data_IF_411550693714
#
_entry.id   IF_411550693714
#
_cell.length_a   1.000
_cell.length_b   1.000
_cell.length_c   1.000
_cell.angle_alpha   90.00
_cell.angle_beta   90.00
_cell.angle_gamma   90.00
#
_symmetry.space_group_name_H-M   'P 1'
#
loop_
_entity.id
_entity.type
_entity.pdbx_description
1 polymer ?
#
# COMPACT_ATOMS: atom_id res chain seq x y z
N UNK A 1 -26.11 3.83 13.41
CA UNK A 1 -25.44 3.53 11.86
C UNK A 1 -25.10 4.23 11.04
N UNK A 2 -23.54 4.06 10.81
CA UNK A 2 -22.65 4.45 9.63
C UNK A 2 -24.00 4.72 8.00
N UNK A 3 -23.50 6.21 7.65
CA UNK A 3 -24.14 6.47 5.84
C UNK A 3 -22.92 6.11 5.25
N UNK A 4 -23.21 6.22 3.84
CA UNK A 4 -22.35 6.34 2.84
C UNK A 4 -21.70 7.51 3.19
N UNK A 5 -21.60 8.66 3.88
CA UNK A 5 -20.83 9.56 4.01
C UNK A 5 -20.03 9.50 5.02
N UNK A 6 -19.99 8.31 5.86
CA UNK A 6 -18.38 8.04 6.80
C UNK A 6 -17.78 6.92 6.04
N UNK A 7 -18.15 6.61 4.60
CA UNK A 7 -17.08 5.52 3.86
C UNK A 7 -15.70 6.11 3.69
N UNK A 8 -14.69 5.60 4.20
CA UNK A 8 -13.41 5.37 3.81
C UNK A 8 -12.86 4.79 3.56
N UNK A 9 -11.48 5.09 2.61
CA UNK A 9 -10.66 4.09 1.93
C UNK A 9 -10.21 3.22 3.40
N UNK A 10 -9.84 1.58 3.01
CA UNK A 10 -9.70 0.76 3.76
C UNK A 10 -11.15 0.23 4.46
N UNK A 11 -12.14 0.73 4.42
CA UNK A 11 -13.42 -0.08 5.77
C UNK A 11 -13.32 -1.61 4.86
N UNK A 12 -13.74 -2.38 5.26
CA UNK A 12 -14.97 -3.31 5.06
C UNK A 12 -16.42 -3.19 5.00
N UNK A 13 -17.20 -3.31 4.18
CA UNK A 13 -18.62 -2.87 3.86
C UNK A 13 -18.85 -4.93 3.18
N UNK A 14 -20.98 -4.47 3.76
CA UNK A 14 -21.27 -5.75 3.43
C UNK A 14 -22.19 -5.16 2.08
N UNK A 15 -22.34 -5.35 0.88
CA UNK A 15 -23.06 -4.91 -0.44
C UNK A 15 -23.17 -6.22 -1.31
N UNK A 16 -24.35 -6.02 -1.41
CA UNK A 16 -25.01 -7.29 -1.92
C UNK A 16 -24.84 -8.48 -2.01
N UNK A 17 -25.09 -8.95 -0.36
CA UNK A 17 -24.61 -10.01 -0.37
C UNK A 17 -22.88 -10.69 0.09
N UNK A 18 -22.09 -9.80 -0.43
CA UNK A 18 -20.93 -9.73 -0.12
C UNK A 18 -19.97 -9.07 0.33
N UNK A 19 -18.88 -9.20 0.95
CA UNK A 19 -18.28 -8.66 1.99
C UNK A 19 -17.16 -7.68 0.22
N UNK A 20 -16.70 -6.20 0.85
CA UNK A 20 -16.27 -5.78 -0.53
C UNK A 20 -15.30 -4.52 0.73
N UNK A 21 -14.17 -4.26 0.42
CA UNK A 21 -13.35 -3.03 1.29
C UNK A 21 -13.21 -2.40 0.14
N UNK A 22 -13.38 -1.19 0.74
CA UNK A 22 -13.32 0.44 0.47
C UNK A 22 -12.08 0.98 -0.20
N UNK A 23 -12.00 0.85 -1.50
CA UNK A 23 -10.42 1.46 -2.57
C UNK A 23 -10.28 2.82 -2.34
N UNK A 24 -11.39 3.41 -3.12
CA UNK A 24 -11.57 4.67 -2.92
C UNK A 24 -12.88 5.53 -2.28
N UNK A 25 -13.23 6.50 -1.79
CA UNK A 25 -14.74 7.07 -1.77
C UNK A 25 -14.54 8.49 -2.19
N UNK A 26 -15.54 8.68 -2.41
CA UNK A 26 -15.42 10.21 -2.79
C UNK A 26 -16.98 10.88 -2.87
N UNK A 27 -17.22 12.40 -1.90
CA UNK A 27 -18.38 12.77 -1.38
C UNK A 27 -18.38 13.92 -2.69
N UNK A 28 -19.63 14.01 -3.30
CA UNK A 28 -19.98 15.03 -4.24
C UNK A 28 -21.69 15.53 -4.18
N UNK A 29 -21.36 16.41 -4.26
CA UNK A 29 -22.93 17.61 -3.85
C UNK A 29 -22.85 18.32 -5.08
N UNK A 30 -23.52 18.01 -6.05
CA UNK A 30 -23.86 18.89 -7.26
C UNK A 30 -24.91 20.10 -6.94
N UNK A 31 -24.65 21.06 -7.48
CA UNK A 31 -25.19 22.54 -7.05
C UNK A 31 -26.83 22.05 -6.78
N UNK A 32 -27.39 21.84 -7.64
CA UNK A 32 -29.07 21.64 -7.13
C UNK A 32 -29.29 20.29 -7.00
N UNK A 33 -28.70 18.87 -6.90
CA UNK A 33 -29.12 17.63 -6.79
C UNK A 33 -28.76 17.17 -5.38
N UNK A 34 -29.21 15.81 -5.42
CA UNK A 34 -28.83 15.73 -3.48
C UNK A 34 -27.15 14.90 -4.03
N UNK A 35 -26.54 15.37 -2.43
CA UNK A 35 -25.41 15.01 -2.52
C UNK A 35 -25.18 13.27 -2.64
N UNK A 36 -24.46 12.38 -3.57
CA UNK A 36 -23.91 10.82 -3.19
C UNK A 36 -22.40 11.13 -3.18
N UNK A 37 -22.36 9.99 -2.46
CA UNK A 37 -20.80 8.83 -2.69
C UNK A 37 -20.33 8.05 -3.83
N UNK A 38 -19.70 8.45 -4.45
CA UNK A 38 -19.05 7.25 -5.39
C UNK A 38 -17.89 6.63 -4.43
N UNK A 39 -18.18 5.22 -4.22
CA UNK A 39 -17.01 4.47 -3.74
C UNK A 39 -16.47 3.47 -5.22
N UNK A 40 -15.55 2.80 -4.77
CA UNK A 40 -14.74 1.99 -5.46
C UNK A 40 -14.67 1.56 -4.79
N UNK A 41 -15.14 0.06 -4.41
CA UNK A 41 -15.50 -1.22 -3.83
C UNK A 41 -14.53 -2.74 -4.54
N UNK A 42 -14.09 -3.19 -3.82
CA UNK A 42 -13.24 -4.48 -4.12
C UNK A 42 -13.85 -5.61 -3.39
N UNK A 43 -14.30 -6.56 -3.74
CA UNK A 43 -15.02 -8.21 -3.37
C UNK A 43 -13.90 -9.15 -2.56
N UNK A 44 -14.15 -9.14 -1.43
CA UNK A 44 -12.90 -10.34 -0.79
C UNK A 44 -13.26 -11.56 -1.59
N UNK A 45 -14.42 -11.84 -1.80
CA UNK A 45 -14.36 -13.39 -2.67
C UNK A 45 -13.98 -13.68 -4.05
N UNK A 46 -14.17 -12.40 -4.92
CA UNK A 46 -13.75 -12.75 -6.64
C UNK A 46 -12.81 -11.85 -7.02
N UNK A 47 -12.32 -11.27 -5.50
CA UNK A 47 -10.99 -10.08 -6.02
C UNK A 47 -11.58 -8.49 -7.17
N UNK A 48 -12.94 -8.52 -7.59
CA UNK A 48 -13.00 -7.76 -8.80
C UNK A 48 -13.39 -6.63 -7.70
N UNK A 49 -13.27 -5.29 -9.13
CA UNK A 49 -13.39 -4.13 -8.19
C UNK A 49 -14.76 -3.28 -9.07
N UNK A 50 -16.07 -2.67 -8.33
CA UNK A 50 -16.68 -2.26 -8.99
C UNK A 50 -16.76 -0.98 -8.41
N UNK A 51 -17.38 0.01 -9.15
CA UNK A 51 -18.22 1.96 -8.86
C UNK A 51 -19.33 1.86 -8.38
N UNK A 52 -19.36 2.21 -7.59
CA UNK A 52 -20.73 2.06 -6.98
C UNK A 52 -21.20 3.54 -6.31
N UNK A 53 -22.20 3.94 -6.30
CA UNK A 53 -23.10 5.28 -6.16
C UNK A 53 -23.69 4.81 -5.20
N UNK A 54 -23.53 5.58 -3.67
CA UNK A 54 -24.95 5.59 -2.88
C UNK A 54 -25.51 6.41 -2.81
N UNK A 55 -26.49 6.99 -2.43
CA UNK A 55 -27.25 7.77 -1.73
C UNK A 55 -26.40 8.37 -0.38
N UNK A 56 -26.13 10.05 -0.14
CA UNK A 56 -25.13 10.46 1.11
C UNK A 56 -25.83 9.71 2.66
N UNK A 57 -26.99 9.78 2.71
CA UNK A 57 -27.85 8.91 3.86
C UNK A 57 -28.00 7.75 3.68
N UNK A 58 -27.81 6.95 2.61
CA UNK A 58 -27.72 5.41 2.76
C UNK A 58 -27.36 4.67 3.93
N UNK A 59 -27.57 4.15 4.67
CA UNK A 59 -27.28 3.15 5.08
C UNK A 59 -26.35 2.03 5.04
N UNK A 60 -24.92 2.03 5.75
CA UNK A 60 -23.98 1.02 5.25
C UNK A 60 -23.49 0.30 6.37
N UNK A 61 -23.90 -1.48 5.88
CA UNK A 61 -23.33 -2.40 7.29
C UNK A 61 -21.76 -2.51 7.21
N UNK A 62 -21.12 -1.64 7.73
CA UNK A 62 -19.45 -1.71 8.11
C UNK A 62 -19.25 -3.44 9.13
N UNK A 63 -18.33 -4.51 8.02
CA UNK A 63 -17.73 -5.18 8.51
C UNK A 63 -16.91 -4.94 9.36
N UNK A 64 -16.63 -5.52 10.66
CA UNK A 64 -15.24 -5.76 11.46
C UNK A 64 -13.84 -5.89 10.89
N UNK A 65 -12.96 -5.71 11.21
CA UNK A 65 -11.60 -5.82 10.62
C UNK A 65 -10.69 -6.27 11.84
N UNK A 66 -9.43 -6.66 11.51
CA UNK A 66 -8.61 -7.38 12.48
C UNK A 66 -7.40 -7.37 11.99
N UNK A 67 -6.34 -6.25 12.58
CA UNK A 67 -4.78 -6.31 11.87
C UNK A 67 -3.94 -7.27 12.99
N UNK A 68 -3.30 -7.83 11.80
CA UNK A 68 -1.75 -8.31 12.51
C UNK A 68 -0.57 -7.90 11.83
N UNK A 69 1.00 -8.04 12.95
CA UNK A 69 1.95 -7.41 12.54
C UNK A 69 2.42 -8.84 12.10
N UNK A 70 2.61 -8.83 10.49
CA UNK A 70 3.79 -9.82 10.19
C UNK A 70 4.98 -9.43 9.24
N UNK A 71 5.99 -10.50 9.08
CA UNK A 71 7.25 -9.99 8.18
C UNK A 71 6.97 -10.87 6.96
N UNK A 72 7.90 -9.97 5.99
CA UNK A 72 7.86 -10.86 4.71
C UNK A 72 8.62 -12.10 4.89
N UNK A 73 8.23 -13.06 4.24
CA UNK A 73 9.26 -14.20 3.94
C UNK A 73 9.71 -14.58 3.00
N UNK A 74 8.73 -14.35 1.94
CA UNK A 74 9.30 -15.31 0.46
C UNK A 74 8.42 -14.62 -0.16
N UNK A 75 8.64 -14.89 -1.61
CA UNK A 75 8.13 -15.05 -2.78
C UNK A 75 7.14 -16.00 -3.87
N UNK A 76 6.31 -16.79 -3.90
CA UNK A 76 6.31 -18.18 -4.11
C UNK A 76 5.42 -17.80 -5.67
N UNK A 77 6.15 -17.97 -6.60
CA UNK A 77 5.64 -17.64 -7.98
C UNK A 77 5.26 -16.47 -7.76
N UNK A 78 4.38 -15.41 -7.89
CA UNK A 78 3.40 -14.18 -8.44
C UNK A 78 3.32 -13.60 -6.81
N UNK A 79 2.84 -14.76 -6.15
CA UNK A 79 2.50 -14.20 -4.65
C UNK A 79 3.42 -14.57 -3.95
N UNK A 80 3.21 -13.67 -2.81
CA UNK A 80 4.16 -13.05 -1.23
C UNK A 80 3.40 -13.95 -0.20
N UNK A 81 4.63 -14.54 0.74
CA UNK A 81 4.42 -15.07 1.76
C UNK A 81 4.72 -14.52 3.08
N UNK A 82 3.84 -14.21 3.99
CA UNK A 82 3.93 -13.53 5.07
C UNK A 82 4.15 -14.25 6.64
N UNK A 83 4.63 -14.01 7.11
CA UNK A 83 4.55 -14.84 8.28
C UNK A 83 4.67 -14.21 9.84
N UNK A 84 3.56 -14.55 11.03
CA UNK A 84 3.51 -13.58 11.86
C UNK A 84 4.93 -14.03 12.58
N UNK A 85 5.42 -13.01 13.23
CA UNK A 85 6.54 -13.85 14.27
C UNK A 85 5.90 -14.07 15.48
N UNK A 86 4.99 -14.24 15.90
CA UNK A 86 4.76 -14.79 17.50
C UNK A 86 3.87 -15.93 17.66
N UNK A 87 3.14 -16.48 16.73
CA UNK A 87 2.88 -17.77 16.10
C UNK A 87 2.74 -18.56 15.21
N UNK A 88 3.64 -17.90 14.33
CA UNK A 88 4.80 -18.67 12.45
C UNK A 88 3.22 -19.34 11.54
N UNK A 89 2.18 -18.62 12.23
CA UNK A 89 1.44 -18.66 10.86
C UNK A 89 1.71 -17.97 9.54
N UNK A 90 1.35 -18.36 8.41
CA UNK A 90 2.14 -17.74 7.63
C UNK A 90 0.42 -17.43 6.74
N UNK A 91 0.43 -16.20 5.59
CA UNK A 91 -0.68 -16.03 4.84
C UNK A 91 0.45 -15.33 3.20
N UNK A 92 -0.76 -16.11 2.48
CA UNK A 92 -0.08 -16.16 1.30
C UNK A 92 -1.32 -14.72 0.61
N UNK A 93 -0.55 -13.60 0.36
CA UNK A 93 -1.16 -12.20 -0.56
C UNK A 93 -0.79 -12.44 -1.77
N UNK A 94 -2.21 -12.42 -2.82
CA UNK A 94 -1.79 -12.21 -4.04
C UNK A 94 -1.21 -10.46 -5.38
N UNK A 95 -0.38 -10.90 -5.86
CA UNK A 95 0.01 -9.08 -6.50
C UNK A 95 -1.22 -8.04 -6.38
N UNK A 96 -1.97 -8.18 -6.56
CA UNK A 96 -2.93 -7.34 -6.78
C UNK A 96 -3.70 -6.67 -5.11
N UNK A 97 -3.42 -7.38 -4.43
CA UNK A 97 -3.62 -6.96 -2.92
C UNK A 97 -2.20 -6.06 -2.52
N UNK A 98 -0.82 -6.73 -2.46
CA UNK A 98 0.55 -6.13 -2.32
C UNK A 98 0.24 -5.03 -3.14
N UNK A 99 0.05 -4.60 -4.71
CA UNK A 99 0.57 -3.80 -4.99
C UNK A 99 1.64 -2.73 -4.99
N UNK A 100 1.86 -1.70 -4.98
CA UNK A 100 2.98 -1.21 -4.58
C UNK A 100 3.93 -1.23 -3.72
N UNK A 101 3.51 -2.20 -2.82
CA UNK A 101 3.94 -2.55 -1.46
C UNK A 101 5.23 -3.18 -2.06
N UNK A 102 5.14 -3.99 -3.01
CA UNK A 102 6.43 -5.03 -3.82
C UNK A 102 7.77 -4.17 -3.29
N UNK A 103 7.40 -3.03 -4.03
CA UNK A 103 8.70 -2.34 -3.90
C UNK A 103 9.60 -1.83 -2.43
N UNK A 104 9.28 -2.63 -1.99
CA UNK A 104 9.72 -2.18 -0.43
C UNK A 104 9.91 -3.25 0.23
N UNK A 105 9.41 -4.40 0.09
CA UNK A 105 9.23 -6.00 1.12
C UNK A 105 10.68 -6.66 0.58
N UNK A 106 11.34 -6.38 1.75
CA UNK A 106 12.77 -7.32 1.57
C UNK A 106 12.57 -8.12 3.15
N UNK A 107 13.49 -9.13 2.39
CA UNK A 107 13.16 -10.50 3.57
C UNK A 107 13.08 -9.82 4.99
N UNK A 108 11.62 -10.32 5.98
CA UNK A 108 12.10 -10.09 7.30
C UNK A 108 11.17 -8.51 8.01
N UNK A 109 10.92 -7.83 6.38
CA UNK A 109 10.40 -6.02 6.27
C UNK A 109 9.22 -6.86 7.21
N UNK A 110 8.98 -5.63 8.00
CA UNK A 110 7.61 -5.57 8.78
C UNK A 110 6.55 -4.62 8.20
N UNK A 111 5.15 -5.47 7.97
CA UNK A 111 4.22 -5.06 7.62
C UNK A 111 3.14 -5.21 8.52
N UNK A 112 1.78 -4.69 8.01
CA UNK A 112 1.04 -4.33 8.76
C UNK A 112 -0.46 -5.27 7.79
N UNK A 113 -0.34 -6.29 8.08
CA UNK A 113 -1.53 -7.38 7.07
C UNK A 113 -3.13 -6.96 8.06
N UNK A 114 -4.35 -6.65 7.14
CA UNK A 114 -5.85 -6.29 7.18
C UNK A 114 -6.36 -7.73 6.98
N UNK A 115 -7.37 -7.76 8.06
CA UNK A 115 -8.07 -9.36 7.84
C UNK A 115 -9.61 -9.04 7.98
N UNK A 116 -10.47 -10.01 7.17
CA UNK A 116 -12.07 -9.88 7.26
C UNK A 116 -12.71 -10.48 7.22
N UNK A 117 -13.27 -11.46 8.34
CA UNK A 117 -13.85 -12.78 8.55
C UNK A 117 -12.25 -13.89 8.07
N UNK A 118 -11.14 -13.56 8.70
CA UNK A 118 -10.05 -14.05 8.67
C UNK A 118 -9.25 -14.46 7.51
N UNK A 119 -9.76 -13.42 6.60
CA UNK A 119 -9.33 -13.48 5.07
C UNK A 119 -8.05 -11.76 4.99
N UNK A 120 -7.02 -11.97 4.63
CA UNK A 120 -6.26 -11.23 4.32
C UNK A 120 -7.07 -10.35 2.90
N UNK A 121 -6.97 -8.78 3.57
CA UNK A 121 -7.95 -8.03 2.43
C UNK A 121 -6.99 -6.66 2.34
N UNK A 122 -6.04 -6.55 3.09
CA UNK A 122 -5.06 -5.23 2.13
C UNK A 122 -3.56 -5.43 2.99
N UNK A 123 -2.54 -4.88 2.82
CA UNK A 123 -1.23 -5.15 3.37
C UNK A 123 -0.52 -3.55 3.48
N UNK A 124 -0.70 -3.18 4.75
CA UNK A 124 0.00 -1.77 4.80
C UNK A 124 1.96 -2.00 4.97
N UNK A 125 2.77 -1.09 4.59
CA UNK A 125 3.94 -0.97 4.60
C UNK A 125 4.45 0.30 5.84
N UNK A 126 5.23 -0.29 6.97
CA UNK A 126 5.92 1.21 7.26
C UNK A 126 5.90 2.52 6.61
N UNK A 127 5.78 3.93 7.05
CA UNK A 127 5.84 4.76 6.21
C UNK A 127 7.70 5.40 5.61
N UNK A 128 7.94 4.64 6.08
CA UNK A 128 9.81 4.59 5.68
C UNK A 128 10.30 3.24 5.48
N UNK A 129 11.39 2.96 4.62
CA UNK A 129 12.06 1.53 5.18
C UNK A 129 13.34 1.71 4.87
N UNK A 130 13.44 0.62 5.19
CA UNK A 130 15.89 0.86 5.00
C UNK A 130 15.46 -0.35 3.76
N UNK A 131 16.67 0.32 2.59
CA UNK A 131 16.72 -0.42 1.14
C UNK A 131 18.26 -0.33 0.74
N UNK A 132 18.91 -1.64 1.09
CA UNK A 132 20.33 -1.29 -0.05
C UNK A 132 20.50 -0.99 -1.33
N UNK A 133 21.48 0.05 -1.39
CA UNK A 133 21.75 0.66 -2.87
C UNK A 133 22.34 -0.19 -3.77
N UNK A 134 22.01 -0.86 -4.59
CA UNK A 134 22.24 -1.77 -5.61
C UNK A 134 23.37 -1.68 -7.06
N UNK A 135 23.00 -0.42 -7.10
CA UNK A 135 23.86 0.50 -8.16
C UNK A 135 23.48 2.02 -8.22
N UNK A 136 24.92 2.45 -8.52
CA UNK A 136 24.58 4.00 -7.71
C UNK A 136 25.92 4.84 -8.91
N UNK A 137 25.46 4.77 -10.31
CA UNK A 137 26.46 5.34 -11.32
C UNK A 137 27.06 6.85 -10.56
N UNK A 138 28.56 6.89 -10.79
CA UNK A 138 28.58 8.27 -10.43
C UNK A 138 28.32 9.66 -11.05
N UNK A 139 27.88 10.39 -10.34
CA UNK A 139 27.09 11.29 -10.68
C UNK A 139 28.01 12.80 -11.66
N UNK A 140 27.37 12.82 -13.00
CA UNK A 140 28.23 13.97 -13.58
C UNK A 140 27.74 15.73 -12.78
N UNK A 141 29.10 15.98 -12.15
CA UNK A 141 28.82 17.45 -12.06
C UNK A 141 28.35 18.01 -13.04
N UNK A 142 27.47 18.82 -13.50
CA UNK A 142 26.93 19.88 -14.52
C UNK A 142 27.10 20.87 -13.78
N UNK A 143 27.67 22.20 -14.31
CA UNK A 143 28.39 24.07 -14.26
C UNK A 143 26.94 24.57 -13.57
N UNK A 144 25.81 23.90 -13.08
CA UNK A 144 24.82 25.07 -12.33
C UNK A 144 24.05 23.58 -11.99
N UNK A 145 23.90 24.18 -10.49
CA UNK A 145 22.36 24.18 -9.89
C UNK A 145 23.15 23.29 -8.25
N UNK A 146 22.98 24.15 -7.14
CA UNK A 146 22.54 23.53 -5.76
C UNK A 146 21.62 22.44 -5.28
N UNK A 147 21.04 21.30 -6.01
CA UNK A 147 20.85 20.20 -6.04
C UNK A 147 20.74 18.86 -7.01
N UNK A 148 22.13 18.90 -7.48
CA UNK A 148 22.26 17.87 -8.50
C UNK A 148 21.81 16.11 -7.64
N UNK A 149 21.01 15.70 -8.26
CA UNK A 149 20.60 14.38 -7.82
C UNK A 149 21.12 13.37 -8.97
N UNK A 150 21.22 11.93 -8.20
CA UNK A 150 21.45 10.94 -9.48
C UNK A 150 20.26 10.11 -9.38
N UNK A 151 20.02 8.75 -10.62
CA UNK A 151 19.22 8.06 -10.35
C UNK A 151 20.40 6.91 -9.61
N UNK A 152 19.56 6.29 -8.16
CA UNK A 152 20.14 4.96 -8.11
C UNK A 152 19.42 3.42 -8.13
N UNK A 153 19.72 2.58 -8.19
CA UNK A 153 18.93 1.31 -8.22
C UNK A 153 19.09 0.23 -6.52
N UNK A 154 17.61 0.53 -6.25
CA UNK A 154 17.71 -0.43 -4.39
C UNK A 154 17.43 -1.70 -5.08
N UNK A 155 17.86 -2.46 -3.90
CA UNK A 155 17.21 -3.90 -3.86
C UNK A 155 16.47 -4.74 -4.21
N UNK A 156 15.46 -3.90 -4.06
CA UNK A 156 13.86 -4.28 -4.83
C UNK A 156 13.90 -3.95 -6.30
N UNK A 157 14.59 -3.38 -6.73
CA UNK A 157 14.53 -3.19 -8.04
C UNK A 157 13.94 -1.80 -8.78
N UNK A 158 13.64 -0.98 -7.65
CA UNK A 158 13.09 0.48 -7.63
C UNK A 158 14.34 1.26 -8.26
N UNK A 159 13.95 2.12 -8.86
CA UNK A 159 14.58 3.30 -9.08
C UNK A 159 14.45 4.92 -8.54
N UNK A 160 15.16 5.24 -7.61
CA UNK A 160 14.94 6.81 -6.99
C UNK A 160 16.05 8.18 -7.01
N UNK A 161 15.84 8.77 -6.88
CA UNK A 161 16.68 10.19 -7.08
C UNK A 161 17.54 10.24 -5.57
N UNK A 162 18.62 10.24 -5.86
CA UNK A 162 19.67 10.52 -4.61
C UNK A 162 20.48 11.58 -4.65
N UNK A 163 20.92 12.06 -4.07
CA UNK A 163 22.17 12.74 -3.73
C UNK A 163 23.76 12.11 -4.22
N UNK A 164 24.59 12.52 -4.88
CA UNK A 164 25.40 12.88 -6.17
C UNK A 164 26.20 11.42 -4.75
N UNK A 165 26.78 11.96 -3.48
CA UNK A 165 27.24 11.08 -2.52
C UNK A 165 27.05 9.98 -2.37
N UNK A 166 25.97 8.96 -2.40
CA UNK A 166 25.01 7.94 -2.35
C UNK A 166 26.33 6.87 -3.07
N UNK A 167 27.07 5.73 -2.69
CA UNK A 167 27.19 4.74 -3.00
C UNK A 167 26.70 3.09 -3.48
N UNK A 168 27.21 2.35 -3.84
CA UNK A 168 26.93 1.24 -4.24
C UNK A 168 26.87 0.47 -2.87
N UNK A 169 26.47 -0.01 -2.09
CA UNK A 169 26.13 -1.19 -0.96
C UNK A 169 25.90 -0.21 0.49
N UNK A 170 25.48 1.22 0.38
CA UNK A 170 24.89 1.93 1.27
C UNK A 170 23.72 1.78 1.42
N UNK A 171 23.21 1.82 2.55
CA UNK A 171 21.72 1.75 3.21
C UNK A 171 20.82 3.21 3.08
N UNK A 172 20.22 3.42 2.56
CA UNK A 172 19.47 4.83 2.43
C UNK A 172 18.12 4.24 3.15
N UNK A 173 17.24 5.29 4.02
CA UNK A 173 15.84 5.28 3.80
C UNK A 173 14.51 6.03 2.97
N UNK A 174 13.93 5.01 2.51
CA UNK A 174 12.95 5.64 1.98
C UNK A 174 11.70 5.61 2.41
N UNK A 175 11.15 6.76 1.65
CA UNK A 175 9.59 6.98 2.11
C UNK A 175 8.53 6.29 1.24
N UNK A 176 7.54 5.50 1.63
CA UNK A 176 7.34 4.74 0.89
C UNK A 176 5.67 4.87 0.61
N UNK A 177 5.38 5.96 0.64
CA UNK A 177 4.09 6.88 0.17
C UNK A 177 4.61 7.84 -0.95
N UNK A 178 5.37 7.96 -1.10
CA UNK A 178 6.33 8.97 -2.18
C UNK A 178 7.31 8.45 -3.35
N UNK A 179 7.76 6.95 -2.74
CA UNK A 179 8.82 6.57 -3.44
C UNK A 179 10.24 7.45 -3.37
N UNK A 180 10.65 8.75 -2.12
CA UNK A 180 11.64 9.28 -2.70
C UNK A 180 12.73 9.33 -1.21
N UNK A 181 13.94 9.43 -1.72
CA UNK A 181 15.08 9.12 -0.79
C UNK A 181 14.77 10.32 0.44
N UNK A 182 15.08 9.91 1.68
CA UNK A 182 15.03 10.61 2.86
C UNK A 182 16.07 10.80 3.29
N UNK A 183 16.91 9.85 3.49
CA UNK A 183 18.25 10.07 4.49
C UNK A 183 19.26 8.74 4.28
N UNK A 184 20.31 8.66 4.60
CA UNK A 184 21.27 7.81 4.33
C UNK A 184 20.94 6.63 6.19
N UNK A 185 20.90 5.62 5.77
CA UNK A 185 20.37 4.52 7.23
C UNK A 185 21.26 4.41 7.75
#
# INVERSE_FOLDING_TARGET
MPTANDLRKGMAISYNGDIAVVLDSQHRTPGNLRAFVQATIRSIRTGKSSDIRFSSTERIDVVPMMTRKMEFSYKDGEDYVFTDPEDFESVTLSPEIIGDAKNYLVENAPVTVTFVEEKAVSLDVPSSVVLTVTDAPEGIRGDSANNVQKSITLETGITVQAPLFIKTGEKIKVDTRTGKYMERA
#
